data_IF_041783013444
#
_entry.id   IF_041783013444
#
_cell.length_a   1.000
_cell.length_b   1.000
_cell.length_c   1.000
_cell.angle_alpha   90.00
_cell.angle_beta   90.00
_cell.angle_gamma   90.00
#
_symmetry.space_group_name_H-M   'P 1'
#
loop_
_entity.id
_entity.type
_entity.pdbx_description
1 polymer ?
#
# COMPACT_ATOMS: atom_id res chain seq x y z
N UNK A 1 -4.18 -6.69 12.35
CA UNK A 1 -2.07 -6.32 13.10
C UNK A 1 -1.88 -5.86 11.93
N UNK A 2 -0.59 -5.31 11.37
CA UNK A 2 0.23 -5.10 10.26
C UNK A 2 1.55 -4.88 10.43
N UNK A 3 2.08 -6.22 9.59
CA UNK A 3 3.67 -6.41 9.89
C UNK A 3 3.84 -6.48 8.58
N UNK A 4 5.90 -6.07 8.69
CA UNK A 4 6.24 -6.38 7.19
C UNK A 4 7.58 -7.37 7.27
N UNK A 5 7.22 -8.78 8.08
CA UNK A 5 7.61 -9.98 7.96
C UNK A 5 6.98 -10.85 8.58
N UNK A 6 6.11 -11.10 7.90
CA UNK A 6 4.88 -12.31 7.69
C UNK A 6 5.20 -13.62 8.04
N UNK A 7 6.41 -14.14 7.64
CA UNK A 7 7.30 -15.00 7.95
C UNK A 7 8.15 -15.34 9.35
N UNK A 8 7.92 -14.16 10.12
CA UNK A 8 8.52 -14.26 11.44
C UNK A 8 7.07 -14.47 12.61
N UNK A 9 6.36 -14.86 11.72
CA UNK A 9 5.41 -14.27 13.37
C UNK A 9 4.97 -15.75 13.56
N UNK A 10 4.37 -16.27 15.23
CA UNK A 10 4.20 -17.22 15.68
C UNK A 10 3.30 -17.64 15.00
N UNK A 11 3.04 -19.55 14.57
CA UNK A 11 2.30 -20.14 14.13
C UNK A 11 0.78 -19.80 14.65
N UNK A 12 0.93 -19.93 16.16
CA UNK A 12 -0.05 -19.89 17.06
C UNK A 12 -1.04 -19.23 16.85
N UNK A 13 -0.67 -17.75 16.09
CA UNK A 13 -1.56 -16.64 15.40
C UNK A 13 -2.23 -16.53 14.45
N UNK A 14 -1.82 -17.62 14.07
CA UNK A 14 -2.41 -17.85 12.48
C UNK A 14 -3.21 -19.01 12.75
N UNK A 15 -3.28 -19.66 13.75
CA UNK A 15 -4.91 -20.63 13.72
C UNK A 15 -5.91 -20.22 13.76
N UNK A 16 -6.94 -20.49 12.86
CA UNK A 16 -8.50 -20.00 12.67
C UNK A 16 -9.05 -19.14 13.78
N UNK A 17 -9.92 -18.26 14.43
CA UNK A 17 -10.57 -17.59 15.44
C UNK A 17 -9.05 -16.73 16.24
N UNK A 18 -8.34 -15.92 15.42
CA UNK A 18 -7.23 -15.20 15.74
C UNK A 18 -6.99 -14.25 14.76
N UNK A 19 -6.00 -14.55 13.79
CA UNK A 19 -5.92 -13.65 12.83
C UNK A 19 -6.41 -14.31 11.72
N UNK A 20 -7.37 -14.05 11.22
CA UNK A 20 -8.22 -15.01 10.40
C UNK A 20 -7.87 -14.72 8.91
N UNK A 21 -7.96 -13.50 8.83
CA UNK A 21 -8.22 -12.74 7.39
C UNK A 21 -6.37 -12.46 6.88
N UNK A 22 -5.25 -12.89 5.70
CA UNK A 22 -4.33 -11.97 5.61
C UNK A 22 -4.98 -11.52 4.26
N UNK A 23 -4.77 -10.44 4.66
CA UNK A 23 -4.60 -9.05 3.37
C UNK A 23 -3.13 -8.98 3.10
N UNK A 24 -2.62 -9.71 1.78
CA UNK A 24 -1.46 -8.96 1.32
C UNK A 24 -1.91 -7.06 0.35
N UNK A 25 -0.67 -6.70 1.04
CA UNK A 25 -0.42 -5.04 0.32
C UNK A 25 0.83 -4.99 -0.69
N UNK A 26 0.07 -5.81 -2.23
CA UNK A 26 1.32 -5.66 -3.28
C UNK A 26 1.88 -4.51 -3.71
N UNK A 27 2.73 -4.25 -4.00
CA UNK A 27 3.14 -2.59 -4.62
C UNK A 27 2.27 -1.94 -5.62
N UNK A 28 1.97 -0.76 -5.92
CA UNK A 28 0.90 -0.23 -6.36
C UNK A 28 1.44 0.02 -7.93
N UNK A 29 0.36 -0.42 -8.87
CA UNK A 29 0.11 -0.18 -10.06
C UNK A 29 0.38 1.32 -10.86
N UNK A 30 1.01 1.29 -12.01
CA UNK A 30 0.86 2.15 -12.53
C UNK A 30 -0.29 3.21 -12.68
N UNK A 31 -1.13 2.74 -12.80
CA UNK A 31 -2.42 3.82 -12.46
C UNK A 31 -2.81 3.48 -11.01
N UNK A 32 -2.47 3.15 -10.26
CA UNK A 32 -2.66 3.15 -8.27
C UNK A 32 -1.32 4.66 -8.11
N UNK A 33 -0.20 4.21 -8.61
CA UNK A 33 0.54 5.20 -8.37
C UNK A 33 0.11 6.68 -8.59
N UNK A 34 -0.34 7.09 -9.87
CA UNK A 34 -0.84 7.90 -10.65
C UNK A 34 -1.79 8.39 -9.74
N UNK A 35 -2.69 7.50 -9.27
CA UNK A 35 -4.01 8.07 -8.39
C UNK A 35 -3.72 8.74 -7.03
N UNK A 36 -2.58 8.04 -6.95
CA UNK A 36 -2.07 8.61 -5.34
C UNK A 36 -1.38 9.31 -5.15
N UNK A 37 -0.42 9.46 -6.35
CA UNK A 37 0.14 10.99 -6.57
C UNK A 37 -0.91 11.84 -6.94
N UNK A 38 -1.58 11.85 -7.56
CA UNK A 38 -2.92 13.32 -7.98
C UNK A 38 -3.25 13.73 -6.68
N UNK A 39 -3.92 12.41 -5.58
CA UNK A 39 -4.38 12.97 -4.63
C UNK A 39 -3.64 13.43 -3.57
N UNK A 40 -2.28 13.21 -3.31
CA UNK A 40 -1.23 13.68 -2.52
C UNK A 40 -1.12 15.18 -2.85
N UNK A 41 -0.42 15.49 -4.61
CA UNK A 41 -0.60 16.39 -5.20
C UNK A 41 -1.43 17.87 -5.66
N UNK A 42 -2.44 17.28 -5.09
CA UNK A 42 -3.88 18.05 -5.60
C UNK A 42 -3.82 19.51 -4.59
N UNK A 43 -3.55 19.69 -3.80
CA UNK A 43 -3.38 21.05 -3.00
C UNK A 43 -1.70 21.46 -3.07
N UNK A 44 -1.08 21.13 -4.18
CA UNK A 44 0.38 21.36 -3.81
C UNK A 44 0.24 22.46 -4.94
N UNK A 45 1.26 23.16 -5.33
CA UNK A 45 0.89 24.23 -6.68
C UNK A 45 2.60 23.40 -7.22
N UNK A 46 2.35 23.10 -8.49
CA UNK A 46 3.26 22.00 -9.18
C UNK A 46 3.56 22.96 -10.37
N UNK A 47 4.70 22.24 -10.98
CA UNK A 47 5.51 23.53 -12.19
C UNK A 47 4.73 22.68 -13.27
N UNK A 48 4.24 23.16 -14.53
CA UNK A 48 4.12 23.12 -15.69
C UNK A 48 4.71 21.31 -15.90
N UNK A 49 5.91 21.29 -15.61
CA UNK A 49 7.21 20.09 -16.27
C UNK A 49 7.15 18.90 -15.48
N UNK A 50 6.06 18.90 -14.57
CA UNK A 50 5.54 17.75 -13.68
C UNK A 50 5.05 17.12 -14.43
N UNK A 51 5.56 15.57 -14.41
CA UNK A 51 4.45 14.86 -15.29
C UNK A 51 4.25 13.49 -13.82
N UNK A 52 2.73 13.11 -13.90
CA UNK A 52 2.72 11.95 -13.04
C UNK A 52 1.71 10.88 -13.75
N UNK A 53 1.75 10.81 -14.76
CA UNK A 53 1.90 9.65 -15.68
C UNK A 53 2.58 8.56 -15.90
N UNK A 54 4.03 9.02 -15.93
CA UNK A 54 5.32 8.18 -16.10
C UNK A 54 5.58 7.03 -15.13
#
# INVERSE_FOLDING_TARGET
>A
MATNRADTLDPALLRPGRLDRKIEFPLPDRRQKRLIFTTITGKMNLSEEVDLED
#
